data_IF_856758815777
#
_entry.id   IF_856758815777
#
_cell.length_a   1.000
_cell.length_b   1.000
_cell.length_c   1.000
_cell.angle_alpha   90.00
_cell.angle_beta   90.00
_cell.angle_gamma   90.00
#
_symmetry.space_group_name_H-M   'P 1'
#
loop_
_entity.id
_entity.type
_entity.pdbx_description
1 polymer ?
#
# COMPACT_ATOMS: atom_id res chain seq x y z
N UNK A 1 21.07 15.80 -2.71
CA UNK A 1 20.41 14.46 -3.58
C UNK A 1 19.64 13.46 -2.41
N UNK A 2 18.13 13.77 -1.95
CA UNK A 2 17.49 12.87 -1.00
C UNK A 2 17.27 11.94 -1.98
N UNK A 3 18.11 10.72 -1.68
CA UNK A 3 17.62 9.03 -1.71
C UNK A 3 17.03 9.19 -0.52
N UNK A 4 15.40 9.29 -1.12
CA UNK A 4 14.52 9.04 0.33
C UNK A 4 14.15 7.20 -0.17
N UNK A 5 15.17 6.37 -0.05
CA UNK A 5 14.96 4.92 0.31
C UNK A 5 13.20 5.04 0.53
N UNK A 6 12.31 4.18 0.11
CA UNK A 6 10.64 3.67 0.26
C UNK A 6 11.09 3.04 1.53
N UNK A 7 10.34 4.36 2.77
CA UNK A 7 10.80 3.50 4.20
C UNK A 7 9.39 2.77 4.64
N UNK A 8 9.35 1.26 4.50
CA UNK A 8 8.55 0.30 4.76
C UNK A 8 8.31 0.37 6.16
N UNK A 9 7.02 0.90 6.42
CA UNK A 9 6.57 1.55 7.56
C UNK A 9 5.76 -0.11 8.31
N UNK A 10 5.23 -0.68 7.27
CA UNK A 10 4.48 -1.65 7.55
C UNK A 10 5.49 -2.91 8.44
N UNK A 11 5.16 -3.81 9.82
CA UNK A 11 6.20 -4.70 9.96
C UNK A 11 4.69 -5.92 9.58
N UNK A 12 5.23 -7.26 9.57
CA UNK A 12 4.57 -8.43 9.37
C UNK A 12 3.74 -8.32 10.68
N UNK A 13 4.07 -7.75 11.72
CA UNK A 13 2.91 -8.21 12.94
C UNK A 13 1.59 -6.68 12.35
N UNK A 14 1.93 -5.30 12.04
CA UNK A 14 1.15 -4.70 11.73
C UNK A 14 0.35 -5.26 10.45
N UNK A 15 1.00 -5.86 9.46
CA UNK A 15 0.66 -6.67 8.45
C UNK A 15 -0.91 -7.54 8.65
N UNK A 16 -0.59 -8.53 9.75
CA UNK A 16 -1.27 -9.23 10.34
C UNK A 16 -2.41 -8.32 10.92
N UNK A 17 -2.39 -7.61 11.74
CA UNK A 17 -3.72 -7.00 12.35
C UNK A 17 -4.40 -6.36 11.22
N UNK A 18 -3.31 -5.33 10.21
CA UNK A 18 -4.84 -5.19 9.05
C UNK A 18 -5.44 -6.17 8.39
N UNK A 19 -4.60 -7.02 8.35
CA UNK A 19 -5.40 -8.35 7.00
C UNK A 19 -6.14 -8.65 8.32
N UNK A 20 -6.00 -9.31 9.39
CA UNK A 20 -6.94 -9.30 10.28
C UNK A 20 -8.13 -8.55 10.34
N UNK A 21 -8.26 -6.87 10.31
CA UNK A 21 -9.55 -6.43 10.45
C UNK A 21 -10.28 -6.17 8.90
N UNK A 22 -9.52 -6.18 7.87
CA UNK A 22 -10.19 -6.53 6.27
C UNK A 22 -10.80 -7.52 6.13
N UNK A 23 -10.63 -8.97 6.86
CA UNK A 23 -11.21 -9.88 6.89
C UNK A 23 -12.49 -9.86 7.79
N UNK A 24 -12.76 -9.30 8.73
CA UNK A 24 -13.56 -8.82 9.88
C UNK A 24 -14.70 -8.15 9.15
N UNK A 25 -14.14 -7.18 8.25
CA UNK A 25 -15.41 -6.20 7.52
C UNK A 25 -15.45 -6.88 6.17
N UNK A 26 -15.29 -8.18 5.86
CA UNK A 26 -15.73 -8.85 4.43
C UNK A 26 -14.28 -8.40 3.17
N UNK A 27 -13.07 -7.61 3.32
CA UNK A 27 -12.58 -6.85 2.69
C UNK A 27 -11.87 -8.20 1.45
N UNK A 28 -11.87 -9.35 1.87
CA UNK A 28 -11.05 -10.73 1.98
C UNK A 28 -11.44 -11.05 0.54
N UNK A 29 -11.38 -10.45 -0.22
CA UNK A 29 -11.74 -11.32 -1.87
C UNK A 29 -11.02 -10.49 -2.75
N UNK A 30 -10.11 -9.20 -2.49
CA UNK A 30 -9.05 -9.18 -2.91
C UNK A 30 -7.15 -9.82 -2.28
N UNK A 31 -7.10 -9.86 -3.23
CA UNK A 31 -5.18 -10.92 -3.41
C UNK A 31 -4.35 -9.35 -2.84
N UNK A 32 -4.51 -8.93 -1.76
CA UNK A 32 -4.31 -6.82 -1.07
C UNK A 32 -2.86 -7.93 -0.47
N UNK A 33 -1.64 -7.66 -1.33
CA UNK A 33 0.02 -8.18 -0.20
C UNK A 33 0.13 -6.77 0.19
N UNK A 34 1.13 -6.99 1.50
CA UNK A 34 1.46 -5.77 2.17
C UNK A 34 2.07 -4.60 1.14
N UNK A 35 2.94 -5.17 0.00
CA UNK A 35 3.24 -4.38 -0.37
C UNK A 35 2.24 -3.04 -0.87
N UNK A 36 1.27 -3.62 -1.85
CA UNK A 36 0.43 -2.61 -2.17
C UNK A 36 -0.37 -2.07 -1.20
N UNK A 37 -0.34 -1.54 -0.17
CA UNK A 37 -0.80 -1.15 1.17
C UNK A 37 0.11 -0.51 1.63
N UNK A 38 1.32 -0.98 1.77
CA UNK A 38 3.05 -0.02 1.95
C UNK A 38 2.50 1.09 0.96
N UNK A 39 2.80 1.15 -0.36
CA UNK A 39 2.64 1.77 -1.61
C UNK A 39 1.30 2.84 -1.67
N UNK A 40 0.27 2.36 -0.98
CA UNK A 40 -0.91 3.18 -0.98
C UNK A 40 -1.20 4.14 0.56
N UNK A 41 0.00 3.40 1.51
CA UNK A 41 0.20 4.70 2.98
C UNK A 41 1.36 5.68 2.45
N UNK A 42 2.21 4.93 1.54
CA UNK A 42 3.20 6.11 1.24
C UNK A 42 2.81 7.42 0.18
N UNK A 43 1.63 6.73 -0.52
CA UNK A 43 0.83 7.84 -1.50
C UNK A 43 0.54 8.89 -0.77
N UNK A 44 -0.41 8.41 0.54
CA UNK A 44 -1.18 9.00 1.62
C UNK A 44 -0.40 10.18 2.18
N UNK A 45 0.79 9.33 2.33
CA UNK A 45 1.47 10.07 3.64
C UNK A 45 2.44 11.36 2.90
N UNK A 46 3.00 10.91 1.62
CA UNK A 46 3.96 12.44 1.33
C UNK A 46 2.89 13.16 0.07
N UNK A 47 1.93 12.56 -0.42
CA UNK A 47 0.85 13.31 -1.18
C UNK A 47 1.67 13.24 -2.87
N UNK A 48 2.81 12.95 -2.81
CA UNK A 48 3.22 12.87 -4.14
C UNK A 48 2.39 12.32 -5.57
N UNK A 49 2.59 12.52 -6.49
CA UNK A 49 1.97 12.10 -7.82
C UNK A 49 1.60 10.57 -7.48
N UNK A 50 0.72 10.04 -8.30
CA UNK A 50 0.99 8.43 -8.17
C UNK A 50 1.93 7.75 -9.36
N UNK A 51 2.53 8.43 -10.11
CA UNK A 51 3.79 7.98 -11.12
C UNK A 51 5.08 7.77 -10.57
N UNK A 52 4.92 8.60 -9.33
CA UNK A 52 6.18 8.76 -8.35
C UNK A 52 6.31 7.85 -7.33
N UNK A 53 5.42 6.57 -7.06
CA UNK A 53 5.47 5.68 -6.45
C UNK A 53 6.54 4.56 -6.53
N UNK A 54 7.59 4.26 -5.42
CA UNK A 54 8.92 3.95 -5.58
C UNK A 54 8.36 2.24 -6.53
N UNK A 55 8.65 1.67 -7.13
CA UNK A 55 8.60 0.28 -7.70
C UNK A 55 8.93 -0.72 -7.14
N UNK A 56 9.80 -0.74 -5.97
CA UNK A 56 10.19 -1.50 -4.90
C UNK A 56 9.12 -2.06 -4.01
N UNK A 57 8.47 -1.23 -3.92
CA UNK A 57 7.30 -1.15 -2.82
C UNK A 57 6.13 -2.01 -4.06
N UNK A 58 5.23 -0.86 -5.59
CA UNK A 58 4.59 -1.60 -6.31
C UNK A 58 4.30 -0.65 -7.55
N UNK A 59 4.14 -1.55 -8.51
CA UNK A 59 3.82 -0.56 -9.82
C UNK A 59 2.67 0.50 -9.66
N UNK A 60 2.66 1.63 -9.65
CA UNK A 60 1.94 2.28 -9.72
C UNK A 60 0.13 2.40 -9.88
N UNK A 61 0.12 1.98 -11.46
CA UNK A 61 -1.01 1.50 -11.68
C UNK A 61 -1.91 0.40 -10.73
N UNK A 62 -0.67 -0.89 -10.36
CA UNK A 62 -1.04 -1.65 -9.63
C UNK A 62 -1.78 -1.05 -8.35
N UNK A 63 -1.33 0.11 -7.64
CA UNK A 63 -1.83 0.39 -6.30
C UNK A 63 -2.94 1.33 -7.07
N UNK A 64 -2.83 2.40 -7.71
CA UNK A 64 -3.67 2.88 -8.13
C UNK A 64 -4.91 2.29 -8.44
N UNK A 65 -5.08 1.69 -8.86
CA UNK A 65 -6.52 0.42 -9.45
C UNK A 65 -6.93 -0.17 -8.01
N UNK A 66 -6.03 -0.39 -7.28
CA UNK A 66 -6.29 -1.22 -6.28
C UNK A 66 -6.95 -0.04 -5.09
N UNK A 67 -6.64 1.43 -5.36
CA UNK A 67 -7.08 2.12 -4.49
C UNK A 67 -8.53 2.55 -4.92
N UNK A 68 -8.57 2.55 -6.13
CA UNK A 68 -10.07 2.99 -7.01
C UNK A 68 -10.89 2.26 -6.49
N UNK A 69 -10.75 0.78 -6.62
CA UNK A 69 -11.51 -0.11 -6.13
C UNK A 69 -12.08 -0.18 -4.89
N UNK A 70 -11.78 0.53 -3.65
CA UNK A 70 -12.11 0.43 -2.90
C UNK A 70 -12.72 1.97 -2.65
N UNK A 71 -12.43 3.07 -2.72
CA UNK A 71 -13.01 4.05 -3.28
C UNK A 71 -14.70 3.82 -3.45
#
# INVERSE_FOLDING_TARGET
MFSNMSRRVITDEIWVQIQNTMQFYGCYRSRNSKNIMEAILWKLRTGAPWRDIPEDLCPWQTTYNRFNHWA
#
